data_IF_762320925415
#
_entry.id   IF_762320925415
#
_cell.length_a   1.000
_cell.length_b   1.000
_cell.length_c   1.000
_cell.angle_alpha   90.00
_cell.angle_beta   90.00
_cell.angle_gamma   90.00
#
_symmetry.space_group_name_H-M   'P 1'
#
loop_
_entity.id
_entity.type
_entity.pdbx_description
1 polymer ?
#
# COMPACT_ATOMS: atom_id res chain seq x y z
N UNK A 1 38.16 11.26 -21.19
CA UNK A 1 37.31 10.42 -20.18
C UNK A 1 36.23 10.59 -20.18
N UNK A 2 35.24 9.71 -20.79
CA UNK A 2 33.54 10.22 -20.91
C UNK A 2 33.51 10.79 -19.99
N UNK A 3 32.40 12.21 -19.84
CA UNK A 3 32.05 12.26 -18.72
C UNK A 3 30.47 11.78 -18.16
N UNK A 4 30.00 11.71 -16.87
CA UNK A 4 29.44 11.19 -16.42
C UNK A 4 27.96 10.99 -16.91
N UNK A 5 27.85 12.14 -17.81
CA UNK A 5 26.22 11.91 -19.07
C UNK A 5 26.63 10.82 -19.74
N UNK A 6 27.71 11.39 -20.51
CA UNK A 6 28.14 10.38 -21.67
C UNK A 6 27.76 8.96 -21.66
N UNK A 7 28.19 8.37 -20.12
CA UNK A 7 28.29 7.06 -19.70
C UNK A 7 26.60 6.57 -19.20
N UNK A 8 25.85 7.63 -18.89
CA UNK A 8 24.71 7.47 -18.26
C UNK A 8 23.94 7.34 -19.65
N UNK A 9 24.07 8.30 -20.71
CA UNK A 9 23.65 8.35 -22.06
C UNK A 9 23.59 7.01 -22.73
N UNK A 10 24.94 6.33 -22.84
CA UNK A 10 25.53 5.26 -23.69
C UNK A 10 24.59 3.92 -22.91
N UNK A 11 24.21 3.92 -21.29
CA UNK A 11 23.81 3.03 -20.42
C UNK A 11 22.31 3.25 -21.03
N UNK A 12 22.07 4.06 -21.15
CA UNK A 12 20.32 4.34 -21.06
C UNK A 12 19.87 3.95 -22.79
N UNK A 13 20.86 3.82 -24.05
CA UNK A 13 20.67 3.57 -24.98
C UNK A 13 20.64 2.34 -25.35
N UNK A 14 21.96 1.53 -25.22
CA UNK A 14 21.84 0.18 -25.17
C UNK A 14 20.93 -0.49 -24.25
N UNK A 15 20.75 -0.07 -23.25
CA UNK A 15 19.64 -1.07 -22.06
C UNK A 15 18.20 -0.93 -23.39
N UNK A 16 17.67 0.50 -23.57
CA UNK A 16 16.79 0.35 -24.65
C UNK A 16 16.27 -0.48 -25.88
N UNK A 17 17.73 -0.29 -26.21
CA UNK A 17 17.97 -1.11 -27.62
C UNK A 17 18.12 -2.78 -27.55
N UNK A 18 18.80 -3.22 -26.50
CA UNK A 18 18.79 -4.74 -25.83
C UNK A 18 17.23 -5.28 -25.44
N UNK A 19 16.54 -4.24 -24.11
CA UNK A 19 15.33 -4.51 -24.02
C UNK A 19 14.33 -4.76 -24.37
N UNK A 20 14.03 -3.46 -25.43
CA UNK A 20 12.69 -2.76 -25.95
C UNK A 20 13.03 -2.46 -27.56
N UNK A 21 13.22 -3.72 -28.26
CA UNK A 21 13.80 -2.97 -29.61
C UNK A 21 12.26 -2.81 -30.55
N UNK A 22 11.52 -3.24 -29.95
CA UNK A 22 9.82 -2.70 -30.44
C UNK A 22 10.10 -1.24 -30.37
N UNK A 23 10.66 -0.85 -29.53
CA UNK A 23 10.58 0.69 -29.28
C UNK A 23 11.37 1.38 -30.25
N UNK A 24 12.21 1.09 -31.10
CA UNK A 24 12.87 1.17 -32.13
C UNK A 24 12.46 1.30 -33.79
N UNK A 25 11.37 0.02 -33.59
CA UNK A 25 10.57 0.66 -34.79
C UNK A 25 9.57 1.40 -34.61
N UNK A 26 8.65 1.60 -33.53
CA UNK A 26 7.82 2.26 -33.32
C UNK A 26 8.46 3.86 -33.60
N UNK A 27 10.29 4.24 -33.09
CA UNK A 27 10.52 5.31 -33.81
C UNK A 27 10.34 5.55 -34.93
N UNK A 28 11.05 3.87 -36.01
CA UNK A 28 10.86 4.10 -37.47
C UNK A 28 9.59 4.58 -37.90
N UNK A 29 8.55 3.84 -37.34
CA UNK A 29 6.91 4.37 -37.95
C UNK A 29 7.03 6.23 -37.48
N UNK A 30 7.23 6.69 -36.19
CA UNK A 30 7.41 8.29 -36.01
C UNK A 30 7.90 8.87 -37.16
N UNK A 31 9.08 8.33 -37.01
CA UNK A 31 10.47 9.45 -38.12
C UNK A 31 9.82 9.01 -39.43
N UNK A 32 9.01 7.88 -39.99
CA UNK A 32 8.54 7.69 -41.43
C UNK A 32 7.36 9.02 -42.06
N UNK A 33 6.38 9.20 -40.42
CA UNK A 33 5.20 9.80 -41.05
C UNK A 33 5.65 11.34 -40.45
N UNK A 34 6.71 11.72 -40.27
CA UNK A 34 7.39 12.98 -40.32
C UNK A 34 7.29 13.63 -38.97
N UNK A 35 7.29 12.90 -38.05
CA UNK A 35 7.31 13.16 -36.04
C UNK A 35 8.04 12.82 -35.73
N UNK A 36 8.66 13.44 -34.21
CA UNK A 36 9.70 12.84 -33.28
C UNK A 36 8.69 12.28 -32.30
N UNK A 37 9.55 11.73 -32.02
CA UNK A 37 9.32 10.34 -30.73
C UNK A 37 10.58 10.12 -29.74
N UNK A 38 10.55 10.21 -28.22
CA UNK A 38 11.29 10.06 -27.36
C UNK A 38 10.64 9.39 -26.10
N UNK A 39 11.94 8.42 -25.58
CA UNK A 39 11.20 8.14 -24.61
C UNK A 39 11.90 8.89 -23.62
N UNK A 40 10.98 8.65 -22.08
CA UNK A 40 10.73 9.79 -21.52
C UNK A 40 10.58 9.21 -20.09
N UNK A 41 11.14 9.42 -19.00
CA UNK A 41 10.16 9.59 -17.33
C UNK A 41 11.07 8.21 -16.59
N UNK A 42 10.24 7.69 -16.07
CA UNK A 42 10.76 6.69 -15.42
C UNK A 42 11.42 5.37 -16.11
N UNK A 43 10.67 5.02 -16.76
CA UNK A 43 11.64 4.45 -18.02
C UNK A 43 13.02 4.46 -18.81
N UNK A 44 13.36 5.72 -18.39
CA UNK A 44 15.07 6.69 -19.29
C UNK A 44 15.61 6.07 -17.71
N UNK A 45 15.45 6.73 -16.54
CA UNK A 45 16.10 6.65 -15.29
C UNK A 45 16.18 4.74 -15.00
N UNK A 46 15.01 4.30 -15.37
CA UNK A 46 15.62 2.86 -15.13
C UNK A 46 16.15 2.41 -16.19
N UNK A 47 16.24 2.69 -17.45
CA UNK A 47 17.27 2.28 -18.12
C UNK A 47 18.59 2.53 -18.11
N UNK A 48 19.15 4.01 -17.40
CA UNK A 48 20.27 4.46 -17.06
C UNK A 48 20.45 3.57 -15.63
N UNK A 49 19.32 2.53 -14.83
CA UNK A 49 19.63 1.84 -13.31
C UNK A 49 20.00 0.56 -13.96
N UNK A 50 19.89 -0.07 -15.41
CA UNK A 50 19.48 -1.20 -16.09
C UNK A 50 18.53 -1.95 -15.70
N UNK A 51 17.20 -1.65 -14.89
CA UNK A 51 16.35 -2.28 -14.55
C UNK A 51 14.61 -1.73 -15.42
N UNK A 52 15.08 -1.41 -16.74
CA UNK A 52 14.22 -1.34 -17.62
C UNK A 52 13.16 -1.95 -17.77
N UNK A 53 11.58 -1.70 -17.54
CA UNK A 53 10.53 -2.70 -17.28
C UNK A 53 9.88 -2.77 -18.93
N UNK A 54 8.67 -3.29 -18.85
CA UNK A 54 7.73 -3.16 -20.04
C UNK A 54 7.19 -2.42 -20.35
N UNK A 55 6.84 -1.51 -20.03
CA UNK A 55 5.83 -0.06 -19.65
C UNK A 55 6.58 0.96 -20.22
N UNK A 56 6.65 1.70 -20.86
CA UNK A 56 7.29 2.65 -21.71
C UNK A 56 6.45 4.23 -22.39
N UNK A 57 6.74 5.24 -21.39
CA UNK A 57 6.52 6.27 -21.32
C UNK A 57 7.17 7.08 -22.58
N UNK A 58 6.07 7.72 -23.83
CA UNK A 58 6.59 8.54 -24.95
C UNK A 58 6.55 9.68 -24.72
N UNK A 59 7.02 10.69 -25.61
CA UNK A 59 6.19 11.90 -25.70
C UNK A 59 6.59 12.44 -27.29
N UNK A 60 6.05 12.90 -27.64
CA UNK A 60 6.11 13.71 -29.33
C UNK A 60 5.29 14.80 -29.52
N UNK A 61 6.25 15.48 -30.78
CA UNK A 61 5.32 16.31 -31.61
C UNK A 61 4.00 16.21 -32.43
N UNK A 62 3.26 14.73 -32.59
CA UNK A 62 2.24 14.23 -32.97
C UNK A 62 1.10 14.61 -32.16
N UNK A 63 -0.07 14.79 -32.58
CA UNK A 63 -1.57 15.22 -32.25
C UNK A 63 -1.43 13.57 -31.95
N UNK A 64 -2.66 13.72 -30.83
CA UNK A 64 -3.06 12.36 -30.47
C UNK A 64 -3.96 11.26 -31.78
N UNK A 65 -4.81 12.00 -32.43
CA UNK A 65 -4.94 11.28 -33.80
C UNK A 65 -4.27 10.73 -34.37
N UNK A 66 -3.17 11.61 -35.02
CA UNK A 66 -2.22 10.86 -35.83
C UNK A 66 -0.97 9.54 -34.74
N UNK A 67 -0.61 9.89 -33.53
CA UNK A 67 -0.32 8.75 -32.74
C UNK A 67 -1.31 7.47 -32.91
N UNK A 68 -2.42 8.27 -32.70
CA UNK A 68 -3.52 6.45 -32.79
C UNK A 68 -3.25 5.88 -33.87
N UNK A 69 -3.39 6.75 -35.45
CA UNK A 69 -3.24 5.98 -36.22
C UNK A 69 -1.61 5.15 -37.02
N UNK A 70 -0.78 5.56 -36.07
CA UNK A 70 0.66 4.93 -36.06
C UNK A 70 0.62 4.13 -35.56
N UNK A 71 -0.04 3.54 -34.37
CA UNK A 71 -0.37 2.44 -32.97
C UNK A 71 -0.99 1.64 -33.62
N UNK A 72 -1.87 2.22 -34.53
CA UNK A 72 -3.16 1.14 -34.93
C UNK A 72 -2.25 0.48 -36.28
N UNK A 73 -1.12 0.71 -36.59
CA UNK A 73 -0.50 -0.09 -37.22
C UNK A 73 1.11 -0.63 -36.72
N UNK A 74 0.94 -0.47 -35.99
CA UNK A 74 1.52 -1.17 -35.34
C UNK A 74 2.07 -2.06 -34.05
N UNK A 75 0.85 -1.79 -33.36
CA UNK A 75 0.40 -2.43 -31.92
C UNK A 75 -0.42 -3.52 -32.26
N UNK A 76 -0.64 -4.86 -31.34
CA UNK A 76 -1.70 -5.76 -31.20
C UNK A 76 -3.40 -5.01 -30.41
N UNK A 77 -2.56 -4.12 -29.74
CA UNK A 77 -3.85 -3.62 -29.13
C UNK A 77 -3.78 -1.79 -28.96
N UNK A 78 -4.94 -1.04 -29.22
CA UNK A 78 -4.67 0.89 -29.24
C UNK A 78 -6.12 1.28 -28.07
N UNK A 79 -5.40 1.78 -27.27
CA UNK A 79 -6.83 2.36 -26.18
C UNK A 79 -6.19 3.90 -26.25
N UNK A 80 -7.43 4.84 -25.64
CA UNK A 80 -7.13 6.26 -25.62
C UNK A 80 -7.40 6.42 -23.60
N UNK A 81 -5.93 6.55 -23.07
CA UNK A 81 -5.87 6.79 -21.49
C UNK A 81 -6.35 8.54 -21.91
N UNK A 82 -7.73 9.25 -21.66
CA UNK A 82 -8.20 10.19 -21.71
C UNK A 82 -7.61 10.75 -23.04
N UNK A 83 -7.87 10.69 -24.01
CA UNK A 83 -8.54 11.84 -25.48
C UNK A 83 -7.83 13.23 -24.87
N UNK A 84 -8.67 13.79 -23.71
CA UNK A 84 -8.72 15.24 -23.00
C UNK A 84 -7.41 15.66 -22.77
N UNK A 85 -6.85 14.33 -22.62
CA UNK A 85 -5.08 14.94 -21.75
C UNK A 85 -3.73 15.18 -22.43
N UNK A 86 -4.24 14.32 -24.23
CA UNK A 86 -3.10 13.67 -24.95
C UNK A 86 -2.46 12.84 -24.99
N UNK A 87 -3.10 11.96 -24.55
CA UNK A 87 -2.23 10.54 -24.38
C UNK A 87 -2.93 9.09 -25.25
N UNK A 88 -1.95 8.80 -25.83
CA UNK A 88 -2.46 7.29 -26.36
C UNK A 88 -1.64 6.11 -25.92
N UNK A 89 -2.15 5.15 -25.75
CA UNK A 89 -1.66 4.04 -25.59
C UNK A 89 -1.96 2.65 -26.43
N UNK A 90 -0.60 2.21 -26.66
CA UNK A 90 -0.71 0.53 -27.19
C UNK A 90 0.25 -0.25 -26.89
N UNK A 91 -0.32 -1.52 -26.61
CA UNK A 91 0.50 -2.58 -26.91
C UNK A 91 1.00 -3.60 -27.59
N UNK A 92 2.33 -4.40 -27.60
CA UNK A 92 2.47 -5.18 -28.72
C UNK A 92 3.49 -6.25 -27.91
N UNK A 93 3.27 -7.62 -28.30
CA UNK A 93 3.75 -8.27 -27.68
C UNK A 93 3.61 -8.30 -26.00
N UNK A 94 4.75 -8.23 -24.98
CA UNK A 94 4.44 -7.47 -23.98
C UNK A 94 5.09 -6.09 -23.08
N UNK A 95 5.46 -5.78 -24.44
CA UNK A 95 5.87 -4.30 -24.31
C UNK A 95 4.14 -3.50 -24.08
N UNK A 96 3.94 -2.29 -23.31
CA UNK A 96 3.01 -1.49 -23.25
C UNK A 96 3.55 -0.01 -23.47
N UNK A 97 3.23 0.96 -24.25
CA UNK A 97 3.84 2.27 -25.02
C UNK A 97 2.71 3.16 -24.04
N UNK A 98 3.05 4.34 -23.72
CA UNK A 98 1.91 5.42 -23.48
C UNK A 98 2.84 6.57 -24.26
N UNK A 99 1.90 7.19 -25.22
CA UNK A 99 2.67 8.29 -25.51
C UNK A 99 1.76 9.78 -25.90
N UNK A 100 2.73 10.35 -24.93
CA UNK A 100 1.96 11.71 -24.95
C UNK A 100 2.37 12.94 -25.72
N UNK A 101 1.49 13.70 -26.55
CA UNK A 101 1.78 14.53 -27.26
C UNK A 101 2.50 15.69 -26.48
N UNK A 102 2.91 16.33 -26.75
CA UNK A 102 4.03 17.77 -25.49
C UNK A 102 2.86 18.91 -25.82
N UNK A 103 3.09 19.20 -24.33
CA UNK A 103 2.23 20.07 -23.90
C UNK A 103 2.56 21.06 -22.78
N UNK A 104 2.10 22.36 -22.47
CA UNK A 104 2.31 22.99 -21.84
C UNK A 104 0.73 22.76 -20.55
N UNK A 105 0.49 22.89 -19.17
CA UNK A 105 -0.17 23.02 -18.88
C UNK A 105 -0.41 24.49 -17.62
N UNK A 106 -1.47 24.95 -18.35
CA UNK A 106 -2.04 25.99 -17.29
C UNK A 106 -2.99 25.89 -16.40
N UNK A 107 -2.51 25.37 -15.36
CA UNK A 107 -3.72 25.37 -14.40
C UNK A 107 -4.22 26.58 -13.78
N UNK A 108 -5.26 26.80 -13.68
CA UNK A 108 -6.32 28.01 -13.03
C UNK A 108 -6.27 27.76 -11.68
N UNK A 109 -5.89 29.13 -10.70
CA UNK A 109 -5.35 28.70 -8.94
C UNK A 109 -6.63 27.49 -8.38
N UNK A 110 -8.14 27.21 -8.84
CA UNK A 110 -9.07 26.90 -8.28
C UNK A 110 -9.80 25.65 -9.31
N UNK A 111 -9.15 25.08 -10.20
CA UNK A 111 -9.66 24.50 -11.01
C UNK A 111 -8.68 22.86 -11.03
N UNK A 112 -9.24 21.89 -11.11
CA UNK A 112 -8.88 20.38 -11.31
C UNK A 112 -8.59 19.93 -12.42
N UNK A 113 -8.86 20.79 -13.31
CA UNK A 113 -8.80 20.20 -14.72
C UNK A 113 -7.74 21.33 -15.04
N UNK A 114 -6.54 21.16 -16.12
CA UNK A 114 -5.33 21.66 -16.70
C UNK A 114 -6.23 21.85 -18.25
N UNK A 115 -6.40 23.49 -18.12
CA UNK A 115 -6.40 23.87 -20.23
C UNK A 115 -5.04 22.76 -20.58
N UNK A 116 -5.10 22.36 -21.57
CA UNK A 116 -3.73 21.26 -22.50
C UNK A 116 -3.48 22.17 -23.35
N UNK A 117 -2.89 23.09 -23.38
CA UNK A 117 -2.19 23.58 -24.49
C UNK A 117 -0.82 22.59 -24.81
N UNK A 118 -0.96 21.92 -26.49
CA UNK A 118 -0.15 21.29 -26.93
C UNK A 118 1.00 22.08 -27.03
N UNK A 119 2.42 21.90 -26.54
CA UNK A 119 3.39 22.43 -26.67
C UNK A 119 4.13 22.19 -28.20
N UNK A 120 5.20 22.78 -28.25
CA UNK A 120 5.39 22.83 -29.72
C UNK A 120 7.34 22.12 -29.58
N UNK A 121 7.81 22.30 -28.19
CA UNK A 121 9.17 21.55 -27.79
C UNK A 121 9.47 20.48 -26.82
N UNK A 122 10.39 19.71 -26.37
CA UNK A 122 10.69 18.90 -25.81
C UNK A 122 10.95 19.06 -24.52
N UNK A 123 11.91 19.96 -24.88
CA UNK A 123 12.20 21.54 -23.29
C UNK A 123 11.04 21.84 -22.46
N UNK A 124 10.22 22.37 -23.03
CA UNK A 124 9.09 22.47 -22.30
C UNK A 124 8.07 21.23 -21.52
N UNK A 125 8.04 19.92 -22.62
CA UNK A 125 7.88 18.91 -21.83
C UNK A 125 8.36 18.43 -20.71
N UNK A 126 9.66 18.57 -20.84
CA UNK A 126 10.71 17.65 -19.28
C UNK A 126 10.43 18.74 -18.62
N UNK A 127 10.48 20.11 -18.63
CA UNK A 127 10.39 21.44 -17.37
C UNK A 127 9.52 21.00 -16.78
N UNK A 128 7.64 20.83 -17.09
CA UNK A 128 6.75 20.35 -16.13
C UNK A 128 6.66 19.01 -15.56
N UNK A 129 7.69 18.26 -15.85
CA UNK A 129 7.87 16.81 -14.94
C UNK A 129 8.06 17.30 -13.78
N UNK A 130 7.72 15.94 -12.91
CA UNK A 130 7.95 15.89 -11.03
C UNK A 130 9.17 15.85 -11.08
N UNK A 131 10.27 15.56 -10.97
CA UNK A 131 11.53 15.91 -10.48
C UNK A 131 12.77 15.42 -11.74
N UNK A 132 14.03 16.03 -11.82
CA UNK A 132 15.06 16.15 -12.97
C UNK A 132 15.60 14.68 -13.33
N UNK A 133 15.14 13.65 -12.18
CA UNK A 133 15.22 12.33 -12.43
C UNK A 133 14.70 11.27 -13.43
N UNK A 134 13.28 11.95 -13.33
CA UNK A 134 12.30 11.93 -14.00
C UNK A 134 12.35 13.10 -15.65
N UNK A 135 13.16 13.82 -15.89
CA UNK A 135 13.11 15.09 -16.80
C UNK A 135 14.31 14.39 -18.02
N UNK A 136 14.74 13.58 -17.86
CA UNK A 136 15.11 13.05 -18.89
C UNK A 136 14.75 12.30 -19.76
N UNK A 137 15.34 12.39 -21.26
CA UNK A 137 14.65 11.92 -22.93
C UNK A 137 15.86 10.96 -23.22
N UNK A 138 15.46 10.55 -24.46
CA UNK A 138 16.18 9.79 -25.32
C UNK A 138 15.56 9.86 -26.93
N UNK A 139 16.12 10.41 -27.54
CA UNK A 139 14.96 11.12 -28.98
C UNK A 139 15.32 10.07 -29.94
N UNK A 140 14.81 9.49 -30.56
CA UNK A 140 14.85 8.01 -31.02
C UNK A 140 14.70 8.22 -32.98
N UNK A 141 14.05 8.94 -32.84
CA UNK A 141 14.36 9.52 -34.35
C UNK A 141 14.89 10.96 -35.17
N UNK A 142 15.54 11.15 -34.16
CA UNK A 142 17.22 11.14 -34.77
C UNK A 142 18.04 10.24 -35.79
N UNK A 143 18.80 10.41 -36.41
CA UNK A 143 19.87 9.81 -37.33
C UNK A 143 20.45 8.50 -36.13
N UNK A 144 20.69 8.76 -34.85
CA UNK A 144 21.28 8.01 -33.41
C UNK A 144 20.71 8.67 -32.69
N UNK A 145 20.11 7.85 -31.65
CA UNK A 145 19.29 7.79 -30.76
C UNK A 145 19.92 9.17 -29.65
N UNK A 146 19.65 10.04 -29.48
CA UNK A 146 19.95 11.26 -28.50
C UNK A 146 19.77 11.09 -27.29
N UNK A 147 20.56 11.13 -26.23
CA UNK A 147 20.05 11.64 -24.70
C UNK A 147 20.09 12.97 -24.40
N UNK A 148 19.07 13.29 -23.49
CA UNK A 148 18.76 14.88 -23.75
C UNK A 148 18.49 14.82 -21.81
N UNK A 149 19.31 15.93 -21.27
CA UNK A 149 19.08 16.10 -19.84
C UNK A 149 19.38 17.47 -19.44
N UNK A 150 18.44 18.33 -19.76
CA UNK A 150 18.37 19.27 -19.56
C UNK A 150 18.67 19.95 -17.80
N UNK A 151 17.85 19.16 -17.01
CA UNK A 151 18.34 19.65 -15.32
C UNK A 151 19.06 18.94 -14.37
N UNK A 152 19.95 18.53 -15.30
CA UNK A 152 21.19 17.73 -14.61
C UNK A 152 20.26 16.47 -13.72
N UNK A 153 19.70 15.54 -14.53
CA UNK A 153 19.03 14.41 -13.79
C UNK A 153 19.82 13.06 -13.58
N UNK A 154 20.57 13.40 -14.09
CA UNK A 154 21.90 12.13 -14.21
C UNK A 154 22.76 12.56 -12.57
N UNK A 155 22.74 13.59 -13.16
CA UNK A 155 23.93 14.07 -11.66
C UNK A 155 23.03 14.01 -10.37
N UNK A 156 21.35 14.16 -10.37
CA UNK A 156 20.79 14.16 -9.29
C UNK A 156 20.33 12.59 -8.54
N UNK A 157 20.43 11.50 -10.05
CA UNK A 157 20.28 10.04 -10.05
C UNK A 157 21.71 9.64 -9.20
N UNK A 158 22.86 10.04 -9.72
CA UNK A 158 24.14 9.52 -9.43
C UNK A 158 24.38 10.25 -7.83
N UNK A 159 23.82 10.90 -7.30
CA UNK A 159 23.85 11.90 -5.90
C UNK A 159 22.71 11.22 -5.29
N UNK A 160 21.79 10.46 -5.62
CA UNK A 160 20.62 9.60 -4.82
C UNK A 160 19.49 11.14 -4.18
N UNK A 161 18.97 12.09 -5.09
CA UNK A 161 18.15 13.13 -4.85
C UNK A 161 17.27 13.61 -5.60
N UNK A 162 16.18 13.50 -4.89
CA UNK A 162 14.94 13.93 -5.52
C UNK A 162 14.67 15.54 -5.40
N UNK A 163 15.19 15.98 -6.46
CA UNK A 163 14.73 17.40 -7.18
C UNK A 163 13.46 17.78 -8.15
N UNK A 164 13.14 18.91 -8.44
CA UNK A 164 12.14 19.50 -9.44
C UNK A 164 13.06 20.31 -10.29
N UNK A 165 12.53 19.86 -11.62
CA UNK A 165 13.77 21.00 -13.03
C UNK A 165 13.40 21.90 -13.10
N UNK A 166 12.42 22.28 -12.11
CA UNK A 166 12.30 24.54 -11.82
C UNK A 166 12.49 24.32 -10.49
N UNK A 167 11.02 25.55 -10.40
CA UNK A 167 10.83 26.05 -8.61
C UNK A 167 10.03 24.45 -7.94
N UNK A 168 10.27 24.48 -6.88
CA UNK A 168 9.22 23.29 -6.07
C UNK A 168 8.28 23.54 -5.88
N UNK A 169 8.13 25.48 -5.46
CA UNK A 169 6.26 25.38 -5.16
C UNK A 169 5.75 25.82 -6.73
N UNK A 170 6.05 26.21 -7.60
CA UNK A 170 5.75 26.27 -9.33
C UNK A 170 4.91 24.57 -9.57
N UNK A 171 5.86 24.18 -9.65
CA UNK A 171 5.60 22.33 -10.02
C UNK A 171 4.63 22.12 -9.24
N UNK A 172 4.52 22.35 -7.31
CA UNK A 172 3.45 21.72 -6.32
C UNK A 172 2.09 22.65 -6.96
N UNK A 173 2.11 23.67 -7.52
CA UNK A 173 0.67 24.21 -7.84
C UNK A 173 -0.04 23.88 -9.30
N UNK A 174 1.62 23.40 -9.61
CA UNK A 174 0.76 22.45 -10.96
C UNK A 174 -0.09 21.21 -10.56
N UNK A 175 0.73 20.84 -9.51
CA UNK A 175 -0.02 18.96 -9.15
C UNK A 175 0.39 18.91 -8.01
N UNK A 176 -0.42 19.37 -7.22
CA UNK A 176 -0.07 18.95 -5.24
C UNK A 176 0.15 17.33 -4.95
N UNK A 177 -0.45 16.96 -5.79
CA UNK A 177 -0.03 15.21 -5.53
C UNK A 177 1.50 15.47 -5.83
N UNK A 178 2.45 16.00 -6.53
CA UNK A 178 3.88 15.81 -6.62
C UNK A 178 4.23 15.72 -5.07
N UNK A 179 4.13 16.26 -4.26
CA UNK A 179 4.45 16.53 -2.60
C UNK A 179 4.67 15.16 -2.15
N UNK A 180 3.30 14.30 -2.78
CA UNK A 180 3.76 13.00 -2.08
C UNK A 180 4.16 12.03 -3.18
N UNK A 181 4.15 12.26 -4.55
CA UNK A 181 5.21 11.64 -4.99
C UNK A 181 6.61 11.83 -4.73
N UNK A 182 6.89 13.15 -4.65
CA UNK A 182 8.53 13.20 -3.81
C UNK A 182 8.68 12.05 -1.96
N UNK A 183 8.04 12.18 -1.78
CA UNK A 183 7.86 11.05 -0.43
C UNK A 183 8.25 9.52 -0.98
N UNK A 184 7.22 9.24 -2.20
CA UNK A 184 7.21 7.90 -2.64
C UNK A 184 8.67 7.89 -3.59
N UNK A 185 8.73 8.63 -4.24
CA UNK A 185 10.35 8.02 -4.66
C UNK A 185 11.85 8.50 -3.55
N UNK A 186 11.46 8.98 -2.64
CA UNK A 186 12.57 8.78 -1.75
C UNK A 186 12.50 7.18 -0.91
N UNK A 187 11.04 6.93 -0.46
CA UNK A 187 10.96 5.49 -0.23
C UNK A 187 11.33 4.45 -1.11
N UNK A 188 10.98 4.59 -2.56
CA UNK A 188 11.45 3.66 -3.30
C UNK A 188 12.79 3.30 -4.13
N UNK A 189 13.60 4.72 -4.25
CA UNK A 189 14.52 4.80 -4.58
C UNK A 189 15.86 4.62 -3.59
N UNK A 190 15.49 4.87 -2.13
CA UNK A 190 16.15 4.98 -1.15
C UNK A 190 16.99 6.49 -1.34
N UNK A 191 16.39 7.63 -2.11
CA UNK A 191 17.07 9.10 -2.64
C UNK A 191 16.65 9.91 -1.05
N UNK A 192 17.16 10.65 -1.10
CA UNK A 192 17.04 11.95 0.28
C UNK A 192 16.19 12.73 -0.81
N UNK A 193 15.44 13.91 -0.12
CA UNK A 193 14.59 15.34 -1.17
C UNK A 193 15.63 16.10 -0.71
N UNK A 194 15.54 17.09 -1.84
CA UNK A 194 16.26 18.20 -1.71
C UNK A 194 15.53 18.90 -0.89
N UNK A 195 15.93 20.11 0.62
CA UNK A 195 16.00 20.83 1.10
C UNK A 195 15.35 21.69 0.98
N UNK A 196 15.00 21.93 -0.21
CA UNK A 196 14.38 23.42 -1.10
C UNK A 196 12.98 22.86 -1.42
N UNK A 197 13.05 21.79 -1.75
CA UNK A 197 12.06 20.84 -1.95
C UNK A 197 11.02 20.47 -0.75
N UNK A 198 11.54 20.27 0.51
CA UNK A 198 11.27 20.16 1.58
C UNK A 198 10.37 20.96 2.12
N UNK A 199 11.04 22.20 1.98
CA UNK A 199 10.76 23.28 2.46
C UNK A 199 9.66 23.60 1.69
N UNK A 200 9.43 23.54 -0.15
CA UNK A 200 8.47 23.63 -0.01
C UNK A 200 6.81 22.86 -0.15
N UNK A 201 7.48 21.44 0.25
CA UNK A 201 6.01 20.60 0.70
C UNK A 201 5.98 21.40 2.26
N UNK A 202 6.71 21.24 2.66
CA UNK A 202 5.97 21.72 4.02
C UNK A 202 4.71 23.54 3.97
N UNK A 203 5.20 24.45 2.84
CA UNK A 203 4.39 25.46 2.98
C UNK A 203 3.07 25.28 2.59
N UNK A 204 3.22 24.08 1.27
CA UNK A 204 2.16 23.69 0.68
C UNK A 204 1.38 22.77 0.84
N UNK A 205 1.87 22.00 2.08
CA UNK A 205 1.01 20.83 2.50
C UNK A 205 -0.77 20.38 2.31
N UNK A 206 -1.30 21.41 3.13
CA UNK A 206 -2.98 21.88 2.57
C UNK A 206 -3.34 21.91 1.55
N UNK A 207 -2.65 22.23 0.37
CA UNK A 207 -2.91 22.37 -0.98
C UNK A 207 -3.32 20.76 -1.85
N UNK A 208 -2.34 19.82 -0.73
CA UNK A 208 -2.69 18.31 -0.91
C UNK A 208 -4.44 18.04 -0.90
N UNK A 209 -5.06 18.76 -0.03
CA UNK A 209 -6.63 19.01 -0.37
C UNK A 209 -7.36 18.50 -1.10
N UNK A 210 -7.48 19.00 -2.36
CA UNK A 210 -7.84 19.66 -3.16
C UNK A 210 -7.75 18.20 -4.58
N UNK A 211 -6.52 17.10 -3.85
CA UNK A 211 -6.26 15.82 -5.06
C UNK A 211 -7.71 14.61 -4.53
N UNK A 212 -7.87 14.06 -5.18
CA UNK A 212 -9.15 12.88 -4.85
C UNK A 212 -8.25 12.05 -3.86
N UNK A 213 -9.24 11.51 -3.47
CA UNK A 213 -8.91 10.21 -2.68
C UNK A 213 -7.90 8.90 -3.13
N UNK A 214 -8.62 8.45 -4.38
CA UNK A 214 -8.17 7.37 -5.18
C UNK A 214 -6.59 7.92 -5.75
N UNK A 215 -6.22 8.89 -6.01
CA UNK A 215 -5.21 9.89 -6.40
C UNK A 215 -4.00 9.27 -4.94
N UNK A 216 -4.68 9.76 -3.55
CA UNK A 216 -3.90 9.84 -2.46
C UNK A 216 -3.47 8.70 -2.22
N UNK A 217 -4.30 7.47 -2.26
CA UNK A 217 -4.60 5.73 -1.91
C UNK A 217 -3.60 5.36 -2.48
N UNK A 218 -3.43 5.39 -4.25
CA UNK A 218 -2.70 4.89 -4.75
C UNK A 218 -0.98 5.46 -4.70
N UNK A 219 -0.65 6.39 -4.36
CA UNK A 219 0.83 7.27 -3.71
C UNK A 219 1.12 6.35 -2.30
N UNK A 220 -0.33 6.99 -1.14
CA UNK A 220 0.14 5.67 0.41
C UNK A 220 0.38 4.61 -0.23
N UNK A 221 -0.73 3.41 -0.90
CA UNK A 221 -0.04 2.33 -1.64
C UNK A 221 1.28 2.34 -1.95
N UNK A 222 1.99 2.50 -2.97
CA UNK A 222 3.03 2.54 -3.21
C UNK A 222 4.17 2.82 -2.80
N UNK A 223 3.71 3.96 -1.09
CA UNK A 223 4.97 4.08 -0.14
C UNK A 223 4.98 3.19 0.69
N UNK A 224 3.99 2.51 1.12
CA UNK A 224 3.76 1.13 1.85
C UNK A 224 4.23 -0.13 1.38
N UNK A 225 3.99 -0.04 -0.48
CA UNK A 225 5.11 -1.17 -0.76
C UNK A 225 5.97 -1.13 -1.30
N UNK A 226 6.89 0.21 -0.69
CA UNK A 226 8.51 0.29 -1.08
C UNK A 226 9.34 -0.64 -0.21
N UNK A 227 10.20 -0.85 -0.11
CA UNK A 227 11.39 -1.24 -0.03
C UNK A 227 11.54 -0.57 1.54
N UNK A 228 11.21 1.22 1.60
CA UNK A 228 11.88 1.52 3.16
C UNK A 228 10.46 2.33 3.16
N UNK A 229 9.36 1.75 3.50
CA UNK A 229 7.89 2.28 3.98
C UNK A 229 8.27 3.29 5.34
N UNK A 230 9.00 2.99 6.19
CA UNK A 230 8.94 3.87 7.62
C UNK A 230 9.50 4.98 6.84
N UNK A 231 10.49 4.96 6.08
CA UNK A 231 11.22 6.71 5.83
C UNK A 231 10.12 7.30 5.15
N UNK A 232 8.75 6.59 4.38
CA UNK A 232 8.03 7.54 4.00
C UNK A 232 6.74 7.43 4.50
N UNK A 233 6.73 7.19 5.41
CA UNK A 233 5.80 7.40 6.61
C UNK A 233 6.14 8.64 7.15
N UNK A 234 7.24 8.59 7.68
CA UNK A 234 8.04 9.60 8.43
C UNK A 234 8.58 10.96 7.65
N UNK A 235 8.42 10.84 6.27
CA UNK A 235 8.43 12.31 5.72
C UNK A 235 7.06 12.82 5.41
N UNK A 236 6.37 11.65 5.07
CA UNK A 236 4.90 12.14 5.27
C UNK A 236 4.28 13.20 6.96
N UNK A 237 5.01 12.60 7.76
CA UNK A 237 4.51 12.88 8.88
C UNK A 237 5.30 14.64 8.97
N UNK A 238 6.74 14.80 9.51
CA UNK A 238 7.56 15.98 9.49
C UNK A 238 6.83 16.60 8.10
N UNK A 239 6.90 16.83 7.17
CA UNK A 239 6.14 17.62 6.30
C UNK A 239 4.87 18.08 6.18
N UNK A 240 4.16 17.62 7.29
CA UNK A 240 2.96 17.96 7.73
C UNK A 240 1.88 16.83 6.57
N UNK A 241 2.13 16.26 5.59
CA UNK A 241 0.70 15.57 4.25
C UNK A 241 0.12 14.88 5.68
N UNK A 242 0.90 14.30 5.97
CA UNK A 242 0.48 12.96 6.98
C UNK A 242 -1.19 13.79 7.66
N UNK A 243 -1.16 14.85 8.38
CA UNK A 243 -2.17 15.70 8.63
C UNK A 243 -3.74 15.89 7.55
N UNK A 244 -3.17 15.81 6.55
CA UNK A 244 -4.59 16.21 5.37
C UNK A 244 -5.07 15.15 4.67
N UNK A 245 -4.44 13.47 5.33
CA UNK A 245 -5.24 12.49 4.75
C UNK A 245 -5.18 11.45 5.90
N UNK A 246 -4.20 11.31 6.58
CA UNK A 246 -3.93 10.34 7.49
C UNK A 246 -3.47 10.67 8.68
N UNK A 247 -4.23 11.74 9.96
CA UNK A 247 -4.20 12.37 10.67
C UNK A 247 -4.34 11.81 11.88
N UNK A 248 -4.29 10.25 11.76
CA UNK A 248 -4.31 9.73 13.23
C UNK A 248 -2.85 9.29 13.47
N UNK A 249 -1.88 9.23 12.47
CA UNK A 249 -0.29 8.81 12.32
C UNK A 249 0.29 9.58 13.06
N UNK A 250 0.04 11.11 12.62
CA UNK A 250 1.07 12.30 13.44
C UNK A 250 0.73 11.96 15.09
N UNK A 251 -1.00 11.80 15.06
CA UNK A 251 -1.39 12.06 17.13
C UNK A 251 -0.61 10.54 17.51
N UNK A 252 -0.11 9.91 16.91
CA UNK A 252 0.35 8.40 17.73
C UNK A 252 2.04 9.64 18.23
N UNK A 253 2.18 10.77 18.01
CA UNK A 253 3.47 11.82 18.32
C UNK A 253 3.30 11.71 20.11
N UNK A 254 4.16 12.00 20.56
CA UNK A 254 3.95 12.05 22.55
C UNK A 254 3.15 11.28 23.40
N UNK A 255 2.35 9.76 22.36
CA UNK A 255 1.72 9.40 23.42
C UNK A 255 2.84 8.09 23.74
N UNK A 256 2.95 8.10 25.27
CA UNK A 256 4.00 7.36 26.32
C UNK A 256 3.49 5.54 26.18
N UNK A 257 3.81 5.18 25.64
CA UNK A 257 3.34 3.42 25.61
C UNK A 257 3.07 2.80 27.35
N UNK A 258 2.12 2.31 27.62
CA UNK A 258 1.66 1.99 28.33
C UNK A 258 3.02 0.64 29.27
N UNK A 259 3.36 -0.07 28.38
CA UNK A 259 4.28 -1.05 28.47
C UNK A 259 5.72 -0.81 28.69
N UNK A 260 5.73 0.64 27.84
CA UNK A 260 7.52 0.85 27.54
C UNK A 260 7.41 2.86 28.26
N UNK A 261 7.54 2.63 29.18
CA UNK A 261 7.40 4.02 29.51
C UNK A 261 8.47 5.44 29.35
N UNK A 262 9.03 4.97 27.95
CA UNK A 262 10.04 5.16 27.61
C UNK A 262 9.90 5.63 26.00
N UNK A 263 9.34 4.63 25.27
CA UNK A 263 8.56 4.78 24.02
C UNK A 263 7.05 5.65 23.51
N UNK A 264 7.20 6.44 22.85
CA UNK A 264 6.12 7.00 22.10
C UNK A 264 6.04 6.07 20.87
N UNK A 265 4.60 5.73 20.88
CA UNK A 265 3.73 4.82 20.40
C UNK A 265 4.06 4.71 18.90
N UNK A 266 4.27 6.61 18.17
CA UNK A 266 4.79 6.68 16.93
C UNK A 266 6.01 5.65 16.39
N UNK A 267 6.60 5.74 17.06
CA UNK A 267 8.07 5.44 17.18
C UNK A 267 8.03 3.67 17.53
N UNK A 268 7.31 3.39 17.96
CA UNK A 268 7.02 1.65 18.01
C UNK A 268 5.94 1.45 17.16
N UNK A 269 5.04 2.25 16.31
CA UNK A 269 4.40 1.83 15.13
C UNK A 269 5.12 1.66 13.97
N UNK A 270 5.84 2.68 13.58
CA UNK A 270 7.15 2.60 12.73
C UNK A 270 8.18 1.53 12.73
N UNK A 271 8.23 1.17 14.00
CA UNK A 271 8.97 -0.08 14.33
C UNK A 271 8.11 -1.93 14.31
N UNK A 272 7.09 -1.54 14.50
CA UNK A 272 6.29 -3.17 14.17
C UNK A 272 6.30 -2.69 12.45
N UNK A 273 6.04 -1.86 11.19
CA UNK A 273 6.00 -1.80 10.37
C UNK A 273 7.60 -2.23 9.73
N UNK A 274 8.41 -2.52 10.51
CA UNK A 274 9.58 -2.38 9.55
C UNK A 274 9.53 -3.98 9.70
N UNK A 275 9.09 -4.41 11.09
CA UNK A 275 8.90 -5.85 11.61
C UNK A 275 8.08 -6.49 10.52
N UNK A 276 6.90 -6.22 10.42
CA UNK A 276 5.67 -7.07 9.44
C UNK A 276 6.84 -7.44 7.86
N UNK A 277 7.54 -6.26 7.36
CA UNK A 277 8.28 -6.52 5.85
C UNK A 277 8.89 -7.70 6.73
N UNK A 278 10.18 -8.21 7.25
CA UNK A 278 10.93 -8.92 7.67
C UNK A 278 9.88 -10.45 7.92
N UNK A 279 9.01 -10.22 8.17
CA UNK A 279 7.85 -11.71 8.40
C UNK A 279 6.72 -12.06 7.04
N UNK A 280 6.97 -11.07 5.86
CA UNK A 280 6.25 -11.38 4.94
C UNK A 280 6.56 -12.66 3.98
N UNK A 281 7.80 -13.17 3.81
CA UNK A 281 7.99 -14.56 3.38
C UNK A 281 7.14 -15.44 3.50
N UNK A 282 6.66 -15.45 4.67
CA UNK A 282 5.21 -16.45 4.88
C UNK A 282 4.50 -16.18 4.74
N UNK A 283 4.01 -14.81 3.41
CA UNK A 283 2.46 -15.06 2.77
C UNK A 283 2.86 -14.73 1.23
N UNK A 284 4.03 -15.01 1.39
CA UNK A 284 4.56 -15.28 -0.53
C UNK A 284 5.09 -14.24 -1.10
N UNK A 285 5.49 -13.31 -0.07
CA UNK A 285 5.63 -11.41 -0.07
C UNK A 285 5.39 -10.18 0.59
N UNK A 286 5.58 -9.05 -0.27
CA UNK A 286 4.90 -7.73 0.22
C UNK A 286 3.64 -8.08 0.20
N UNK A 287 2.45 -7.51 1.67
CA UNK A 287 1.63 -7.61 1.75
C UNK A 287 0.78 -6.24 1.95
N UNK A 288 0.05 -5.57 1.34
CA UNK A 288 -0.62 -4.61 1.50
C UNK A 288 -1.53 -4.83 3.06
N UNK A 289 -2.04 -5.34 3.09
CA UNK A 289 -3.12 -5.58 4.37
C UNK A 289 -2.32 -5.92 5.67
N UNK A 290 -1.24 -6.98 5.57
CA UNK A 290 -0.69 -6.52 6.68
C UNK A 290 0.02 -4.99 6.92
N UNK A 291 0.89 -4.41 6.25
CA UNK A 291 1.39 -3.23 5.99
C UNK A 291 0.89 -2.21 6.73
N UNK A 292 -0.59 -2.14 6.76
CA UNK A 292 -2.14 -1.14 6.85
C UNK A 292 -2.26 -1.50 8.06
N UNK A 293 -2.33 -3.03 8.55
CA UNK A 293 -2.80 -3.00 9.77
C UNK A 293 -1.62 -2.93 10.73
N UNK A 294 0.01 -3.40 10.65
CA UNK A 294 0.73 -3.04 11.34
C UNK A 294 0.57 -1.27 11.24
N UNK A 295 0.91 0.22 10.48
CA UNK A 295 0.55 1.04 10.36
C UNK A 295 -0.66 1.76 11.50
N UNK A 296 -1.74 0.68 11.28
CA UNK A 296 -3.29 1.25 11.70
C UNK A 296 -3.07 0.47 13.33
N UNK A 297 -2.50 -0.25 14.11
CA UNK A 297 -3.06 -1.36 14.99
C UNK A 297 -3.57 -0.33 16.25
N UNK A 298 -2.13 1.07 16.35
CA UNK A 298 -2.57 1.40 17.76
C UNK A 298 -2.92 2.87 17.20
N UNK A 299 -3.47 3.39 16.75
CA UNK A 299 -4.56 4.75 16.15
C UNK A 299 -5.77 4.56 16.48
N UNK A 300 -5.99 4.08 17.91
CA UNK A 300 -7.12 3.97 19.10
C UNK A 300 -6.30 4.58 20.36
N UNK A 301 -5.34 4.19 20.51
CA UNK A 301 -4.51 4.72 21.81
C UNK A 301 -4.71 6.27 21.88
N UNK A 302 -4.78 7.22 21.28
CA UNK A 302 -4.72 8.71 21.15
C UNK A 302 -6.10 9.40 22.09
N UNK A 303 -7.07 8.22 21.67
CA UNK A 303 -8.93 8.03 21.92
C UNK A 303 -8.81 7.66 23.12
N UNK A 304 -8.15 6.60 23.62
CA UNK A 304 -8.62 5.67 24.87
C UNK A 304 -7.86 6.02 26.01
N UNK A 305 -6.81 6.90 26.10
CA UNK A 305 -6.06 7.40 26.88
C UNK A 305 -6.62 7.65 28.39
N UNK A 306 -6.44 7.59 29.27
CA UNK A 306 -6.72 7.42 30.93
C UNK A 306 -5.52 7.05 31.70
N UNK A 307 -5.64 8.33 32.51
CA UNK A 307 -4.90 8.44 33.50
C UNK A 307 -4.45 7.73 34.43
N UNK A 308 -3.74 6.77 35.30
CA UNK A 308 -4.52 5.60 36.37
C UNK A 308 -3.60 6.81 37.45
N UNK A 309 -4.30 6.04 39.00
CA UNK A 309 -4.00 6.79 39.49
C UNK A 309 -2.43 6.49 40.18
N UNK A 310 -1.69 5.68 39.78
CA UNK A 310 -0.16 6.04 40.05
C UNK A 310 1.05 6.44 39.14
N UNK A 311 0.32 7.64 38.72
CA UNK A 311 0.56 8.48 37.19
C UNK A 311 1.21 7.77 36.02
N UNK A 312 0.50 6.05 36.15
CA UNK A 312 0.69 5.26 34.39
C UNK A 312 -0.69 6.32 33.39
N UNK A 313 -0.83 5.71 32.47
CA UNK A 313 -1.31 5.75 31.31
C UNK A 313 -2.04 4.12 30.79
N UNK A 314 -3.20 4.06 30.37
CA UNK A 314 -3.57 3.08 30.09
C UNK A 314 -4.43 3.44 28.77
N UNK A 315 -4.88 2.44 27.76
CA UNK A 315 -5.55 2.49 26.37
C UNK A 315 -5.94 1.54 26.36
N UNK A 316 -7.36 1.42 27.40
CA UNK A 316 -8.59 0.21 27.36
C UNK A 316 -9.24 0.24 26.24
N UNK A 317 -9.38 -0.50 25.19
CA UNK A 317 -10.41 -0.81 24.35
C UNK A 317 -9.84 0.09 23.16
N UNK A 318 -8.45 0.05 22.92
CA UNK A 318 -7.97 0.76 21.63
C UNK A 318 -8.40 -0.02 20.57
N UNK A 319 -8.06 -1.45 20.54
CA UNK A 319 -7.93 -2.44 19.68
C UNK A 319 -9.45 -2.17 19.19
N UNK A 320 -10.83 -1.76 19.89
CA UNK A 320 -12.18 -2.03 19.30
C UNK A 320 -11.99 -0.21 18.42
N UNK A 321 -11.86 0.87 19.24
CA UNK A 321 -11.98 2.06 18.93
C UNK A 321 -10.82 1.78 17.48
N UNK A 322 -9.92 1.47 17.52
CA UNK A 322 -9.09 1.59 16.65
C UNK A 322 -9.81 0.68 15.27
N UNK A 323 -10.01 -0.72 15.28
CA UNK A 323 -10.66 -1.09 14.34
C UNK A 323 -12.14 -0.38 13.46
N UNK A 324 -12.86 0.53 14.57
CA UNK A 324 -13.59 1.49 13.98
C UNK A 324 -13.12 2.63 13.00
N UNK A 325 -11.85 3.34 13.55
CA UNK A 325 -11.33 4.42 13.09
C UNK A 325 -10.74 3.67 11.84
N UNK A 326 -9.87 2.79 11.40
CA UNK A 326 -9.42 2.42 10.66
C UNK A 326 -10.60 1.99 9.53
N UNK A 327 -11.62 1.76 9.47
CA UNK A 327 -12.65 1.59 8.35
C UNK A 327 -13.55 2.99 8.31
N UNK A 328 -13.25 3.68 8.90
CA UNK A 328 -13.44 5.00 8.54
C UNK A 328 -12.50 6.07 7.34
N UNK A 329 -11.26 6.04 8.14
CA UNK A 329 -10.18 6.31 7.23
C UNK A 329 -9.96 5.55 6.26
N UNK A 330 -9.67 4.33 5.98
CA UNK A 330 -9.81 3.67 4.53
C UNK A 330 -11.29 4.04 3.99
N UNK A 331 -12.30 4.02 4.15
CA UNK A 331 -13.48 4.43 3.69
C UNK A 331 -13.26 5.69 2.68
N UNK A 332 -12.71 6.61 3.53
CA UNK A 332 -12.33 8.01 3.23
C UNK A 332 -11.19 8.11 2.20
N UNK A 333 -10.33 7.21 2.26
CA UNK A 333 -9.13 7.25 1.08
C UNK A 333 -9.80 5.88 0.44
N UNK A 334 -11.04 5.65 0.02
CA UNK A 334 -11.42 4.55 -1.25
C UNK A 334 -10.45 3.74 -1.24
N UNK A 335 -10.09 2.80 -0.24
CA UNK A 335 -9.71 1.22 0.02
C UNK A 335 -11.00 0.53 -1.02
N UNK A 336 -10.96 -0.85 -0.99
CA UNK A 336 -11.63 -1.66 -1.56
C UNK A 336 -12.04 -2.36 0.04
N UNK A 337 -13.72 -2.65 -0.31
CA UNK A 337 -14.08 -3.21 0.49
C UNK A 337 -13.44 -4.54 1.75
N UNK A 338 -12.64 -5.43 0.36
CA UNK A 338 -12.47 -6.57 1.66
C UNK A 338 -11.09 -6.17 2.53
N UNK A 339 -10.03 -5.28 1.90
CA UNK A 339 -8.52 -4.21 2.48
C UNK A 339 -9.59 -3.85 3.68
N UNK A 340 -10.87 -3.13 3.40
CA UNK A 340 -10.54 -2.39 4.63
C UNK A 340 -11.41 -3.23 5.36
N UNK A 341 -11.83 -4.29 5.77
CA UNK A 341 -12.63 -5.29 6.37
C UNK A 341 -11.30 -5.99 6.85
N UNK A 342 -10.29 -6.54 6.27
CA UNK A 342 -9.12 -7.46 6.63
C UNK A 342 -8.20 -6.58 7.93
N UNK A 343 -8.04 -5.73 7.17
CA UNK A 343 -7.55 -4.45 7.89
C UNK A 343 -7.97 -4.25 9.50
N UNK A 344 -9.10 -3.90 9.44
CA UNK A 344 -9.72 -3.67 10.89
C UNK A 344 -9.87 -4.78 11.49
N UNK A 345 -10.37 -5.73 10.86
CA UNK A 345 -10.29 -7.51 11.63
C UNK A 345 -8.93 -7.31 12.79
N UNK A 346 -7.51 -7.23 11.52
CA UNK A 346 -6.41 -7.39 12.21
C UNK A 346 -5.94 -6.08 13.29
N UNK A 347 -6.42 -5.19 13.19
CA UNK A 347 -6.23 -3.66 14.55
C UNK A 347 -7.84 -4.44 15.40
N UNK A 348 -8.45 -4.95 15.42
CA UNK A 348 -9.26 -5.62 16.09
C UNK A 348 -8.40 -6.63 17.06
N UNK A 349 -8.18 -7.50 16.27
CA UNK A 349 -7.54 -8.69 16.99
C UNK A 349 -5.65 -8.87 17.80
N UNK A 350 -5.73 -7.84 17.38
CA UNK A 350 -3.97 -7.82 17.37
C UNK A 350 -3.88 -7.68 19.24
N UNK A 351 -4.63 -7.82 19.98
CA UNK A 351 -4.46 -7.94 21.49
C UNK A 351 -4.46 -9.13 21.86
N UNK A 352 -5.53 -10.27 21.35
CA UNK A 352 -5.86 -11.12 21.71
C UNK A 352 -5.29 -12.14 21.93
N UNK A 353 -3.58 -12.03 21.52
CA UNK A 353 -2.58 -12.79 21.83
C UNK A 353 -2.09 -12.47 23.41
N UNK A 354 -2.10 -11.53 23.41
CA UNK A 354 -1.51 -10.84 24.85
C UNK A 354 -1.73 -11.93 26.34
N UNK A 355 -2.93 -12.37 25.82
CA UNK A 355 -3.31 -13.78 26.86
C UNK A 355 -2.57 -15.16 26.71
N UNK A 356 -2.31 -15.22 25.99
CA UNK A 356 -0.86 -16.41 25.94
C UNK A 356 0.05 -16.57 26.26
N UNK A 357 0.48 -17.12 27.22
CA UNK A 357 1.67 -17.26 28.08
C UNK A 357 1.45 -16.66 29.55
N UNK A 358 0.55 -16.10 29.69
CA UNK A 358 0.23 -15.24 31.37
C UNK A 358 -0.65 -16.67 31.91
N UNK A 359 -1.17 -17.57 31.21
CA UNK A 359 -2.27 -18.13 31.92
C UNK A 359 -2.45 -19.71 31.08
N UNK A 360 -2.89 -20.84 30.79
CA UNK A 360 -3.13 -21.82 29.91
C UNK A 360 -4.49 -21.61 29.07
N UNK A 361 -4.04 -21.11 27.83
CA UNK A 361 -5.24 -21.30 26.87
C UNK A 361 -5.65 -22.72 26.79
N UNK A 362 -7.20 -22.62 27.08
CA UNK A 362 -7.67 -23.98 26.89
C UNK A 362 -7.57 -24.02 25.27
N UNK A 363 -8.23 -25.26 24.45
CA UNK A 363 -8.41 -25.25 23.40
C UNK A 363 -9.55 -24.96 23.23
N UNK A 364 -10.58 -24.35 23.76
CA UNK A 364 -11.55 -23.64 23.85
C UNK A 364 -11.09 -21.95 22.82
N UNK A 365 -10.43 -21.64 23.84
CA UNK A 365 -9.52 -20.17 23.68
C UNK A 365 -8.93 -20.13 22.47
N UNK A 366 -8.04 -21.69 21.54
CA UNK A 366 -7.20 -21.31 21.03
C UNK A 366 -8.49 -22.05 19.64
N UNK A 367 -9.61 -22.31 19.49
CA UNK A 367 -10.55 -22.30 18.83
C UNK A 367 -11.01 -21.05 18.71
N UNK A 368 -11.74 -20.36 19.28
CA UNK A 368 -12.12 -19.18 18.94
C UNK A 368 -10.84 -18.02 18.79
N UNK A 369 -9.77 -18.29 18.75
CA UNK A 369 -8.99 -17.32 17.94
C UNK A 369 -8.77 -17.86 16.43
N UNK A 370 -8.60 -19.20 16.33
CA UNK A 370 -8.64 -19.67 15.28
C UNK A 370 -9.93 -18.94 14.15
N UNK A 371 -11.05 -19.31 15.18
CA UNK A 371 -12.19 -18.81 13.84
C UNK A 371 -12.46 -17.49 13.84
N UNK A 372 -12.11 -16.62 14.96
CA UNK A 372 -12.29 -15.11 14.84
C UNK A 372 -11.04 -14.69 13.77
N UNK A 373 -10.42 -15.35 13.40
CA UNK A 373 -9.15 -14.77 12.51
C UNK A 373 -9.28 -15.37 11.19
N UNK A 374 -10.13 -16.42 11.09
CA UNK A 374 -10.32 -17.28 10.15
C UNK A 374 -9.01 -16.94 8.81
N UNK A 375 -9.37 -16.50 7.91
CA UNK A 375 -8.19 -16.77 6.51
C UNK A 375 -6.82 -15.84 7.06
N UNK A 376 -7.50 -14.42 7.70
CA UNK A 376 -6.69 -13.59 8.35
C UNK A 376 -5.16 -14.00 9.04
N UNK A 377 -5.46 -15.91 10.12
CA UNK A 377 -4.90 -15.87 10.88
C UNK A 377 -3.32 -15.93 10.66
N UNK A 378 -2.66 -16.08 9.60
CA UNK A 378 -1.34 -15.75 9.41
C UNK A 378 -0.99 -14.58 9.41
N UNK A 379 -1.67 -13.49 8.96
CA UNK A 379 -1.67 -12.37 8.90
C UNK A 379 -1.84 -11.82 10.67
N UNK A 380 -2.31 -12.33 11.34
CA UNK A 380 -2.45 -11.70 12.67
C UNK A 380 -1.29 -12.19 13.41
N UNK A 381 -0.83 -13.41 13.18
CA UNK A 381 0.46 -14.37 14.11
C UNK A 381 1.69 -13.34 13.40
N UNK A 382 1.74 -12.88 12.33
CA UNK A 382 2.82 -11.82 11.43
C UNK A 382 2.68 -10.31 12.21
N UNK A 383 1.82 -9.75 12.00
CA UNK A 383 1.13 -8.25 13.20
C UNK A 383 1.47 -8.82 14.64
N UNK A 384 1.35 -9.56 15.08
CA UNK A 384 0.92 -9.62 17.08
C UNK A 384 3.07 -10.21 17.01
N UNK A 385 3.51 -11.31 16.11
CA UNK A 385 5.17 -11.32 16.26
C UNK A 385 5.54 -9.65 16.38
N UNK A 386 5.28 -9.22 15.22
CA UNK A 386 6.22 -7.88 14.79
C UNK A 386 5.48 -6.93 15.95
N UNK A 387 4.57 -6.98 16.34
CA UNK A 387 4.38 -5.85 17.78
C UNK A 387 4.94 -5.81 18.92
N UNK A 388 5.70 -7.08 19.16
CA UNK A 388 6.66 -7.50 20.54
C UNK A 388 8.20 -7.02 19.99
N UNK A 389 7.94 -5.36 20.01
CA UNK A 389 9.08 -4.53 20.07
C UNK A 389 10.10 -4.74 21.48
N UNK A 390 10.18 -5.23 22.57
CA UNK A 390 10.87 -5.52 23.37
C UNK A 390 12.77 -5.39 22.92
N UNK A 391 13.44 -4.54 23.64
CA UNK A 391 14.80 -4.86 23.80
C UNK A 391 15.75 -5.70 24.34
N UNK A 392 14.91 -6.10 25.23
CA UNK A 392 15.00 -7.77 26.22
C UNK A 392 15.48 -9.34 25.10
N UNK A 393 16.65 -9.35 24.76
CA UNK A 393 16.95 -10.16 23.76
C UNK A 393 15.99 -11.56 24.75
N UNK A 394 16.47 -11.90 25.92
CA UNK A 394 15.66 -13.34 26.71
C UNK A 394 14.40 -13.03 26.31
N UNK A 395 13.70 -12.08 26.63
CA UNK A 395 11.99 -11.64 26.36
C UNK A 395 11.84 -12.04 25.28
N UNK A 396 12.62 -11.23 24.31
CA UNK A 396 11.95 -11.79 22.46
C UNK A 396 12.45 -13.11 21.96
N UNK A 397 13.20 -14.03 22.48
CA UNK A 397 13.22 -15.30 22.56
C UNK A 397 12.03 -15.84 22.73
N UNK A 398 11.85 -15.47 24.46
CA UNK A 398 10.89 -16.55 25.11
C UNK A 398 9.33 -15.97 24.41
N UNK A 399 9.28 -14.97 24.44
CA UNK A 399 8.03 -14.71 23.67
C UNK A 399 7.63 -15.61 21.96
N UNK A 400 9.24 -15.62 21.46
CA UNK A 400 9.39 -16.26 20.14
C UNK A 400 8.45 -17.48 20.00
N UNK A 401 9.23 -18.87 21.51
CA UNK A 401 8.99 -19.56 21.65
C UNK A 401 7.32 -19.85 21.84
N UNK A 402 6.83 -18.67 22.49
CA UNK A 402 5.98 -18.71 23.19
C UNK A 402 4.44 -18.67 21.69
N UNK A 403 5.18 -17.93 20.60
CA UNK A 403 4.33 -17.78 18.99
C UNK A 403 4.55 -19.22 18.45
N UNK A 404 5.40 -19.82 18.55
CA UNK A 404 5.96 -20.92 17.89
C UNK A 404 5.04 -21.84 18.29
N UNK A 405 5.10 -22.25 19.73
CA UNK A 405 3.69 -23.02 20.69
C UNK A 405 2.77 -23.66 20.21
N UNK A 406 2.21 -22.34 20.08
CA UNK A 406 0.79 -21.46 19.98
C UNK A 406 0.29 -21.82 18.68
N UNK A 407 1.58 -21.15 17.31
CA UNK A 407 1.19 -21.96 16.30
C UNK A 407 1.12 -23.58 16.08
N UNK A 408 1.85 -24.60 16.66
CA UNK A 408 1.83 -25.86 16.83
C UNK A 408 0.51 -26.27 17.14
N UNK A 409 0.39 -25.75 18.14
CA UNK A 409 -0.85 -25.96 18.91
C UNK A 409 -2.53 -26.38 18.06
N UNK A 410 -2.22 -24.98 17.37
CA UNK A 410 -2.99 -24.93 16.53
C UNK A 410 -3.24 -25.46 15.44
N UNK A 411 -2.09 -26.10 14.71
CA UNK A 411 -1.95 -27.49 13.82
C UNK A 411 -2.24 -28.50 14.42
N UNK A 412 -2.10 -28.50 15.51
CA UNK A 412 -2.18 -30.44 16.03
C UNK A 412 -3.89 -30.40 16.25
N UNK A 413 -4.75 -29.38 17.03
CA UNK A 413 -6.19 -29.12 16.80
C UNK A 413 -6.76 -28.97 15.11
N UNK A 414 -6.18 -28.72 14.11
CA UNK A 414 -6.54 -28.57 13.09
C UNK A 414 -6.68 -30.20 12.22
N UNK A 415 -5.94 -30.92 12.72
CA UNK A 415 -5.69 -31.80 12.24
C UNK A 415 -6.63 -32.91 13.00
N UNK A 416 -6.86 -33.11 14.11
CA UNK A 416 -7.74 -33.07 14.97
C UNK A 416 -9.06 -33.15 14.71
N UNK A 417 -9.30 -32.02 14.53
CA UNK A 417 -11.14 -31.13 14.76
C UNK A 417 -11.47 -30.61 13.51
N UNK A 418 -10.66 -30.79 12.37
CA UNK A 418 -11.15 -30.02 11.05
C UNK A 418 -11.32 -28.30 11.19
N UNK A 419 -10.69 -27.75 12.01
CA UNK A 419 -10.70 -26.44 12.78
C UNK A 419 -10.98 -25.34 11.50
N UNK A 420 -10.87 -25.71 10.57
CA UNK A 420 -11.01 -24.93 8.92
C UNK A 420 -12.59 -24.39 8.93
N UNK A 421 -13.09 -25.65 9.26
CA UNK A 421 -14.82 -25.87 9.36
C UNK A 421 -15.67 -25.96 10.13
N UNK A 422 -15.11 -24.89 11.69
CA UNK A 422 -15.83 -24.99 12.47
C UNK A 422 -17.27 -24.31 12.35
N UNK A 423 -18.02 -25.61 12.60
CA UNK A 423 -19.47 -25.27 12.52
C UNK A 423 -20.24 -26.49 13.02
N UNK A 424 -21.45 -25.93 13.85
CA UNK A 424 -22.21 -26.86 14.64
C UNK A 424 -21.67 -28.70 14.34
N UNK A 425 -22.23 -29.42 14.98
CA UNK A 425 -22.55 -30.68 14.60
C UNK A 425 -23.59 -31.01 14.67
N UNK A 426 -24.37 -30.20 13.77
CA UNK A 426 -25.87 -30.12 13.31
C UNK A 426 -25.92 -29.00 12.50
N UNK A 427 -26.43 -28.93 11.29
CA UNK A 427 -26.99 -28.07 10.67
C UNK A 427 -28.17 -27.30 10.56
N UNK A 428 -28.61 -26.35 10.43
CA UNK A 428 -30.15 -25.76 10.52
C UNK A 428 -30.48 -26.41 10.25
N UNK A 429 -31.24 -27.38 9.21
CA UNK A 429 -31.85 -28.12 8.49
C UNK A 429 -32.30 -29.45 9.46
N UNK A 430 -31.24 -29.95 10.24
CA UNK A 430 -31.15 -30.63 11.16
C UNK A 430 -31.79 -30.12 12.46
N UNK A 431 -31.28 -29.04 12.81
CA UNK A 431 -31.87 -28.15 13.82
C UNK A 431 -33.09 -28.00 13.58
N UNK A 432 -33.53 -27.52 12.55
CA UNK A 432 -35.29 -27.46 12.59
C UNK A 432 -36.28 -28.44 12.55
N UNK A 433 -35.61 -29.54 12.13
CA UNK A 433 -36.31 -31.36 12.09
C UNK A 433 -36.49 -31.39 13.42
N UNK A 434 -35.31 -31.14 14.31
CA UNK A 434 -35.48 -31.93 15.81
C UNK A 434 -36.22 -31.23 16.18
N UNK A 435 -36.06 -29.99 16.14
CA UNK A 435 -37.21 -29.22 17.02
C UNK A 435 -38.39 -28.89 16.96
N UNK A 436 -39.42 -29.42 15.52
CA UNK A 436 -40.08 -29.42 14.82
C UNK A 436 -40.51 -27.31 14.46
N UNK A 437 -39.44 -26.84 13.92
CA UNK A 437 -39.72 -24.94 13.85
C UNK A 437 -39.51 -25.19 12.32
N UNK A 438 -40.36 -24.28 11.69
CA UNK A 438 -40.02 -23.55 10.24
C UNK A 438 -38.64 -22.60 10.46
N UNK A 439 -38.21 -21.84 9.38
CA UNK A 439 -37.42 -20.85 9.37
C UNK A 439 -37.30 -19.86 10.26
N UNK A 440 -36.61 -19.33 10.85
CA UNK A 440 -37.27 -18.42 12.02
C UNK A 440 -35.67 -17.69 12.85
N UNK A 441 -35.87 -16.63 13.33
CA UNK A 441 -34.71 -16.37 13.66
C UNK A 441 -34.00 -17.25 15.27
N UNK A 442 -34.97 -17.90 15.75
CA UNK A 442 -35.08 -19.16 16.83
C UNK A 442 -34.24 -20.44 16.58
N UNK A 443 -33.49 -20.57 14.81
CA UNK A 443 -32.92 -21.20 14.54
C UNK A 443 -31.55 -20.58 14.56
N UNK A 444 -31.44 -19.68 14.12
CA UNK A 444 -30.09 -18.52 14.44
C UNK A 444 -29.73 -18.96 15.95
N UNK A 445 -30.27 -19.00 17.25
CA UNK A 445 -29.94 -18.72 17.96
C UNK A 445 -29.76 -20.29 18.55
N UNK A 446 -30.06 -21.25 18.38
CA UNK A 446 -30.33 -22.71 18.41
C UNK A 446 -28.66 -23.00 17.79
N UNK A 447 -28.57 -22.56 16.51
CA UNK A 447 -27.00 -22.85 15.55
C UNK A 447 -25.70 -22.32 16.43
N UNK A 448 -25.90 -21.24 17.08
CA UNK A 448 -25.25 -19.95 18.23
C UNK A 448 -24.73 -20.66 19.16
N UNK A 449 -25.97 -21.33 19.57
CA UNK A 449 -25.61 -22.03 21.01
C UNK A 449 -24.96 -23.31 21.37
N UNK A 450 -25.30 -24.24 19.78
CA UNK A 450 -24.35 -25.28 19.30
C UNK A 450 -23.10 -24.99 18.60
N UNK A 451 -22.85 -23.71 18.03
CA UNK A 451 -21.52 -23.62 17.76
C UNK A 451 -20.90 -23.06 19.30
N UNK A 452 -21.22 -22.28 20.21
CA UNK A 452 -20.56 -21.77 21.32
C UNK A 452 -19.92 -24.09 22.09
N UNK A 453 -21.35 -24.36 22.29
CA UNK A 453 -20.98 -25.99 22.47
C UNK A 453 -19.60 -26.44 21.81
N UNK A 454 -19.41 -26.24 20.59
CA UNK A 454 -18.28 -26.92 19.62
C UNK A 454 -16.84 -26.14 19.76
N UNK A 455 -17.15 -24.71 20.34
CA UNK A 455 -15.74 -24.21 20.65
C UNK A 455 -15.80 -24.70 22.22
N UNK A 456 -16.47 -24.57 23.01
CA UNK A 456 -16.11 -25.31 24.17
C UNK A 456 -15.16 -26.63 24.41
N UNK A 457 -16.30 -27.71 24.45
CA UNK A 457 -15.86 -29.01 24.30
C UNK A 457 -15.23 -29.93 23.18
N UNK A 458 -15.24 -29.00 22.08
CA UNK A 458 -14.81 -29.42 20.74
C UNK A 458 -16.06 -30.42 19.79
N UNK A 459 -15.58 -31.42 19.31
CA UNK A 459 -16.83 -31.96 18.22
C UNK A 459 -17.31 -32.87 18.91
N UNK A 460 -18.64 -32.78 19.57
CA UNK A 460 -19.49 -33.95 20.93
C UNK A 460 -20.16 -35.10 19.81
N UNK A 461 -20.10 -34.48 18.55
CA UNK A 461 -21.32 -35.62 17.51
C UNK A 461 -22.33 -35.42 17.73
N UNK A 462 -23.26 -35.98 16.66
CA UNK A 462 -24.53 -36.10 16.47
C UNK A 462 -25.55 -35.69 17.72
N UNK A 463 -25.12 -37.07 18.12
CA UNK A 463 -26.62 -37.41 19.36
C UNK A 463 -26.10 -36.46 19.86
N UNK A 464 -25.12 -36.03 20.86
CA UNK A 464 -24.54 -35.79 22.09
C UNK A 464 -25.22 -33.54 21.76
N UNK A 465 -25.14 -33.38 20.71
CA UNK A 465 -24.90 -32.34 19.99
C UNK A 465 -27.08 -32.07 19.84
N UNK A 466 -27.46 -33.42 19.71
CA UNK A 466 -29.05 -33.00 19.58
C UNK A 466 -29.76 -33.65 20.92
N UNK A 467 -28.73 -33.61 22.29
CA UNK A 467 -29.35 -33.97 23.42
C UNK A 467 -29.19 -32.22 24.00
N UNK A 468 -28.04 -31.90 23.66
CA UNK A 468 -28.15 -30.34 24.35
C UNK A 468 -28.78 -29.36 23.81
N UNK A 469 -29.20 -29.91 22.15
CA UNK A 469 -30.07 -28.91 21.75
C UNK A 469 -31.51 -29.23 22.10
N UNK A 470 -31.86 -30.17 22.49
CA UNK A 470 -33.13 -29.94 23.02
C UNK A 470 -33.11 -29.96 24.43
N UNK A 471 -32.26 -29.88 25.69
CA UNK A 471 -32.05 -29.17 27.22
C UNK A 471 -32.14 -27.61 26.56
N UNK A 472 -31.09 -27.09 25.91
CA UNK A 472 -31.45 -25.86 25.84
C UNK A 472 -33.14 -25.25 25.05
N UNK A 473 -33.40 -25.86 24.57
CA UNK A 473 -34.72 -25.86 24.00
C UNK A 473 -36.10 -25.70 25.00
N UNK A 474 -35.39 -26.34 25.89
CA UNK A 474 -36.80 -26.71 27.29
C UNK A 474 -36.15 -25.07 27.56
N UNK A 475 -35.00 -24.51 28.09
CA UNK A 475 -35.11 -23.78 28.73
C UNK A 475 -35.69 -21.84 28.08
N UNK A 476 -35.63 -22.31 26.48
CA UNK A 476 -36.35 -21.08 25.90
C UNK A 476 -37.84 -21.48 25.85
N UNK A 477 -38.76 -22.44 26.48
CA UNK A 477 -40.15 -22.11 27.11
C UNK A 477 -40.70 -21.60 27.69
#
# INVERSE_FOLDING_TARGET
>A
MKTPNDAAAQLAITTLTQRAPAALELAAAFKAAGFKLALVGGPVRDAILARLGNDLDFTTDAHPKDCEKILKKWADAVWSIGAAFGTVAGKKDEITVEITTYRSENYKVDSRKPEVVFGESIEGDLLRRDFTINAMAVELTTQTPTFIDLFNGVADLQNKVIKTPGKAEDSFSDDPLRMMRAVRFSSQLNFTIDPTVITAIKSMASRLSIISAERIRDELTKILMSDQPKAGIYLLTETGLAEIFLPEIPKLKLEIDEHHHHKDVYEHTLTVLDQVIALENRLGGANLTLRLAALMHDIGKPKTKELIADGGVSFHHHEVVGARMTKERLRALRFDNQIIKDVAQLVFLHLRFHGYGLGEWTDSAVRRYVRDAGQLLTHLHLLTRADCTTRNQKKAEGLAKTYDQLEQRIQLLMQQEELDKIRPDLTGEEIMAILGIKPSPMVGRAYDYLLELRLEDGPVGKDKAKEELLNWWKEQK
#
